data_IF_014293980117
#
_entry.id   IF_014293980117
#
_cell.length_a   1.000
_cell.length_b   1.000
_cell.length_c   1.000
_cell.angle_alpha   90.00
_cell.angle_beta   90.00
_cell.angle_gamma   90.00
#
_symmetry.space_group_name_H-M   'P 1'
#
loop_
_entity.id
_entity.type
_entity.pdbx_description
1 polymer ?
#
# COMPACT_ATOMS: atom_id res chain seq x y z
N UNK A 1 6.07 -13.99 -12.00
CA UNK A 1 5.01 -13.65 -11.46
C UNK A 1 5.18 -13.66 -9.60
N UNK A 2 5.48 -14.57 -9.41
CA UNK A 2 5.88 -15.22 -7.75
C UNK A 2 7.31 -13.72 -7.13
N UNK A 3 8.02 -13.29 -8.05
CA UNK A 3 8.47 -12.12 -7.25
C UNK A 3 8.18 -10.72 -7.32
N UNK A 4 7.22 -10.97 -8.42
CA UNK A 4 6.63 -9.38 -8.15
C UNK A 4 5.63 -9.35 -7.54
N UNK A 5 4.54 -11.01 -7.30
CA UNK A 5 3.94 -10.62 -6.15
C UNK A 5 4.42 -10.15 -4.38
N UNK A 6 6.07 -10.68 -4.68
CA UNK A 6 6.42 -10.41 -2.88
C UNK A 6 6.99 -9.49 -2.98
N UNK A 7 7.52 -8.57 -4.31
CA UNK A 7 8.02 -7.20 -3.65
C UNK A 7 6.60 -5.85 -3.68
N UNK A 8 6.01 -6.32 -4.36
CA UNK A 8 3.91 -5.45 -4.16
C UNK A 8 3.89 -6.03 -2.85
N UNK A 9 4.25 -6.90 -2.01
CA UNK A 9 3.00 -7.14 -0.67
C UNK A 9 4.87 -6.92 0.19
N UNK A 10 5.93 -6.61 -0.12
CA UNK A 10 6.86 -5.80 0.78
C UNK A 10 6.40 -4.64 0.74
N UNK A 11 6.28 -3.78 -0.40
CA UNK A 11 5.91 -2.58 -0.93
C UNK A 11 4.70 -1.93 0.10
N UNK A 12 3.79 -2.61 -0.37
CA UNK A 12 2.56 -2.58 0.56
C UNK A 12 2.84 -2.53 1.79
N UNK A 13 2.63 -3.64 2.86
CA UNK A 13 3.00 -4.21 3.88
C UNK A 13 4.38 -3.61 4.78
N UNK A 14 5.16 -2.70 4.10
CA UNK A 14 6.24 -1.85 4.31
C UNK A 14 6.11 -0.65 4.62
N UNK A 15 5.79 -0.07 3.07
CA UNK A 15 6.01 1.22 3.50
C UNK A 15 4.53 2.34 3.05
N UNK A 16 3.36 1.44 2.97
CA UNK A 16 2.32 2.02 2.69
C UNK A 16 1.37 1.95 4.02
N UNK A 17 1.69 0.53 4.59
CA UNK A 17 1.22 0.77 6.17
C UNK A 17 2.26 0.92 7.73
N UNK A 18 2.75 2.37 7.27
CA UNK A 18 3.62 2.80 8.64
C UNK A 18 2.46 3.43 9.94
N UNK A 19 1.23 4.07 9.34
CA UNK A 19 0.70 4.40 10.52
C UNK A 19 -0.12 3.19 10.98
N UNK A 20 -0.44 2.15 10.74
CA UNK A 20 -1.18 0.80 10.93
C UNK A 20 0.46 0.54 11.79
N UNK A 21 1.81 0.72 11.94
CA UNK A 21 2.50 0.12 12.57
C UNK A 21 2.96 1.05 13.91
N UNK A 22 2.72 2.22 13.41
CA UNK A 22 3.25 3.27 14.31
C UNK A 22 1.86 3.09 15.64
N UNK A 23 0.27 2.74 15.08
CA UNK A 23 -0.79 2.41 15.59
C UNK A 23 -0.68 1.11 16.85
N UNK A 24 0.11 0.14 16.04
CA UNK A 24 0.48 -0.82 17.48
C UNK A 24 1.44 -0.99 17.97
N UNK A 25 1.97 -0.08 17.61
CA UNK A 25 3.63 0.55 18.60
C UNK A 25 2.63 1.14 19.89
N UNK A 26 1.86 2.08 19.46
CA UNK A 26 1.04 3.06 20.82
C UNK A 26 0.19 2.27 21.35
N UNK A 27 -0.46 0.99 21.40
CA UNK A 27 -1.53 -0.14 21.37
C UNK A 27 -1.04 -1.10 21.93
N UNK A 28 0.29 -1.50 22.07
CA UNK A 28 0.89 -2.61 22.59
C UNK A 28 1.81 -2.86 23.67
N UNK A 29 1.03 -3.59 24.74
CA UNK A 29 1.88 -3.67 26.47
C UNK A 29 3.31 -4.02 26.16
N UNK A 30 3.98 -4.68 24.83
CA UNK A 30 5.46 -4.74 24.89
C UNK A 30 6.24 -3.36 24.68
N UNK A 31 7.47 -3.46 25.37
CA UNK A 31 8.70 -1.99 25.91
C UNK A 31 9.72 -2.83 25.25
N UNK A 32 10.91 -1.70 24.53
CA UNK A 32 12.35 -1.96 24.80
C UNK A 32 11.94 -2.92 23.30
N UNK A 33 13.25 -4.55 23.40
CA UNK A 33 13.23 -5.86 22.36
C UNK A 33 11.96 -6.12 22.35
N UNK A 34 10.78 -6.63 23.12
CA UNK A 34 9.92 -7.34 23.01
C UNK A 34 8.89 -6.63 21.85
N UNK A 35 9.25 -5.28 22.02
CA UNK A 35 7.89 -3.94 21.19
C UNK A 35 8.72 -4.52 19.51
N UNK A 36 9.77 -4.08 19.27
CA UNK A 36 10.71 -4.70 18.07
C UNK A 36 10.45 -5.52 17.56
N UNK A 37 10.64 -6.82 18.27
CA UNK A 37 10.35 -8.64 17.58
C UNK A 37 8.89 -8.28 17.15
N UNK A 38 7.62 -7.84 18.27
CA UNK A 38 6.10 -7.74 17.84
C UNK A 38 6.20 -7.16 16.75
N UNK A 39 6.26 -5.84 16.50
CA UNK A 39 6.49 -5.17 15.61
C UNK A 39 6.92 -5.64 13.91
N UNK A 40 8.02 -6.70 14.21
CA UNK A 40 8.52 -7.32 13.27
C UNK A 40 7.85 -8.35 12.76
N UNK A 41 7.41 -9.35 13.47
CA UNK A 41 6.42 -10.26 13.45
C UNK A 41 5.42 -9.85 12.50
N UNK A 42 4.21 -9.00 12.94
CA UNK A 42 3.28 -8.02 12.50
C UNK A 42 3.56 -7.83 11.15
N UNK A 43 5.04 -7.12 11.00
CA UNK A 43 5.42 -6.77 9.09
C UNK A 43 5.50 -8.28 8.09
N UNK A 44 6.29 -9.15 8.93
CA UNK A 44 6.29 -10.56 8.29
C UNK A 44 4.84 -10.84 7.94
N UNK A 45 4.21 -11.24 8.78
CA UNK A 45 2.74 -11.33 8.57
C UNK A 45 1.84 -11.19 7.46
N UNK A 46 1.85 -9.76 7.50
CA UNK A 46 1.04 -8.42 7.02
C UNK A 46 2.04 -8.78 4.95
N UNK A 47 2.89 -8.75 5.24
CA UNK A 47 3.49 -9.29 4.36
C UNK A 47 3.12 -10.95 3.53
N UNK A 48 3.42 -11.77 4.79
CA UNK A 48 2.48 -13.23 3.83
C UNK A 48 1.41 -13.00 3.79
N UNK A 49 0.53 -12.96 4.16
CA UNK A 49 -0.86 -12.49 3.93
C UNK A 49 -1.26 -11.77 3.10
N UNK A 50 -0.35 -10.78 2.52
CA UNK A 50 -0.64 -10.54 1.27
C UNK A 50 -0.36 -10.83 0.28
N UNK A 51 0.81 -11.06 0.16
CA UNK A 51 1.68 -12.37 -0.70
C UNK A 51 0.83 -13.47 -1.08
N UNK A 52 0.28 -14.38 -0.06
CA UNK A 52 -0.50 -15.41 0.30
C UNK A 52 -1.75 -15.05 -1.26
N UNK A 53 -2.73 -14.20 -0.74
CA UNK A 53 -3.15 -13.53 -1.59
C UNK A 53 -3.13 -13.23 -2.78
N UNK A 54 -1.89 -12.19 -3.43
CA UNK A 54 -1.51 -12.16 -4.56
C UNK A 54 -1.66 -13.44 -5.07
N UNK A 55 -0.73 -14.28 -4.86
CA UNK A 55 -0.64 -15.79 -5.41
C UNK A 55 -1.96 -16.52 -5.33
N UNK A 56 -3.14 -16.25 -4.74
CA UNK A 56 -4.73 -17.36 -4.98
C UNK A 56 -5.15 -16.02 -5.95
N UNK A 57 -4.85 -14.52 -6.13
CA UNK A 57 -5.72 -13.69 -7.32
C UNK A 57 -5.02 -13.46 -8.48
N UNK A 58 -3.86 -12.98 -8.35
CA UNK A 58 -3.10 -12.80 -9.61
C UNK A 58 -3.05 -13.88 -10.74
N UNK A 59 -3.22 -13.16 -11.73
CA UNK A 59 -3.29 -14.05 -12.94
C UNK A 59 -2.19 -13.13 -14.12
N UNK A 60 -1.24 -13.25 -14.55
CA UNK A 60 -0.34 -12.55 -15.47
C UNK A 60 -0.93 -11.56 -15.96
N UNK A 61 -2.27 -11.44 -16.56
CA UNK A 61 -2.45 -10.54 -17.17
C UNK A 61 -3.54 -9.35 -16.61
N UNK A 62 -3.81 -10.09 -15.40
CA UNK A 62 -4.98 -9.13 -14.09
C UNK A 62 -3.63 -8.86 -13.23
N UNK A 63 -2.66 -9.25 -13.28
CA UNK A 63 -1.03 -9.12 -12.08
C UNK A 63 -1.03 -7.17 -12.10
N UNK A 64 -1.10 -6.37 -13.26
CA UNK A 64 -0.50 -5.29 -13.05
C UNK A 64 -1.08 -4.68 -13.21
N UNK A 65 -2.81 -4.61 -13.41
CA UNK A 65 -4.02 -3.60 -13.45
C UNK A 65 -4.08 -3.73 -12.04
N UNK A 66 -3.75 -5.55 -11.17
CA UNK A 66 -4.49 -4.77 -9.86
C UNK A 66 -3.35 -4.47 -9.10
N UNK A 67 -2.08 -4.35 -9.26
CA UNK A 67 -0.81 -3.47 -8.82
C UNK A 67 -1.11 -2.42 -8.46
N UNK A 68 -1.63 -1.30 -9.98
CA UNK A 68 -1.39 -0.12 -10.30
C UNK A 68 -2.70 0.39 -8.84
N UNK A 69 -3.57 -0.75 -9.36
CA UNK A 69 -5.30 -0.20 -8.47
C UNK A 69 -4.73 0.01 -6.97
N UNK A 70 -3.82 -1.38 -6.70
CA UNK A 70 -3.76 -1.10 -5.00
C UNK A 70 -2.38 -0.39 -4.71
N UNK A 71 -1.76 0.25 -5.29
CA UNK A 71 -0.75 1.18 -4.89
C UNK A 71 -1.06 2.31 -4.87
N UNK A 72 -2.05 2.95 -6.02
CA UNK A 72 -2.75 4.12 -6.16
C UNK A 72 -3.68 4.65 -4.78
N UNK A 73 -4.70 3.50 -4.73
CA UNK A 73 -5.79 3.68 -3.77
C UNK A 73 -4.68 3.40 -2.29
N UNK A 74 -3.77 2.68 -2.27
CA UNK A 74 -3.48 2.15 -0.89
C UNK A 74 -2.43 3.57 -0.84
N UNK A 75 -1.87 4.33 -1.83
CA UNK A 75 -0.46 5.16 -1.82
C UNK A 75 -1.66 6.80 -1.01
N UNK A 76 -2.27 6.83 -1.69
CA UNK A 76 -3.46 8.28 -1.22
C UNK A 76 -3.94 7.99 0.15
N UNK A 77 -4.67 6.33 0.25
CA UNK A 77 -4.82 5.99 1.46
C UNK A 77 -3.99 6.32 2.81
N UNK A 78 -2.66 6.20 2.48
CA UNK A 78 -1.79 6.44 3.24
C UNK A 78 -1.13 7.30 3.40
N UNK A 79 -1.07 8.57 2.90
CA UNK A 79 -0.99 9.81 2.93
C UNK A 79 -2.17 10.83 3.54
N UNK A 80 -3.02 10.66 3.48
CA UNK A 80 -4.22 10.82 4.02
C UNK A 80 -4.57 10.88 5.65
N UNK A 81 -4.11 9.01 5.70
CA UNK A 81 -4.13 8.49 7.47
C UNK A 81 -2.59 9.01 8.16
N UNK A 82 -1.53 8.85 7.10
CA UNK A 82 -0.58 9.51 7.86
C UNK A 82 0.25 11.00 8.15
N UNK A 83 -0.50 11.54 7.04
CA UNK A 83 -0.53 12.76 7.49
C UNK A 83 -1.49 13.95 8.21
N UNK A 84 -2.95 13.52 7.27
CA UNK A 84 -4.28 14.39 7.91
C UNK A 84 -5.05 13.49 9.08
N UNK A 85 -4.26 12.51 9.56
CA UNK A 85 -5.23 11.42 10.71
C UNK A 85 -6.19 10.97 10.40
N UNK A 86 -6.64 10.98 8.97
CA UNK A 86 -7.63 10.33 8.43
C UNK A 86 -8.03 9.10 8.63
N UNK A 87 -9.35 8.78 8.79
CA UNK A 87 -9.67 7.59 9.37
C UNK A 87 -10.42 6.87 8.11
N UNK A 88 -10.74 5.65 7.97
CA UNK A 88 -10.91 5.25 6.65
C UNK A 88 -12.34 4.55 7.00
N UNK A 89 -13.10 5.71 6.72
CA UNK A 89 -14.71 4.92 7.10
C UNK A 89 -15.60 5.39 5.90
N UNK A 90 -16.82 4.23 6.27
CA UNK A 90 -17.93 4.89 5.16
C UNK A 90 -18.20 6.24 5.09
N UNK A 91 -18.53 6.82 6.08
CA UNK A 91 -19.37 8.34 6.32
C UNK A 91 -17.77 9.45 5.89
N UNK A 92 -16.87 8.97 5.93
CA UNK A 92 -15.47 9.65 5.12
C UNK A 92 -15.13 9.44 3.47
N UNK A 93 -15.26 8.33 3.17
CA UNK A 93 -15.94 8.03 2.11
C UNK A 93 -17.10 8.52 1.06
N UNK A 94 -18.48 8.76 2.02
CA UNK A 94 -19.22 9.54 1.12
C UNK A 94 -19.08 11.41 1.47
N UNK A 95 -18.63 11.49 1.82
CA UNK A 95 -17.70 13.12 2.85
C UNK A 95 -16.81 13.41 1.14
N UNK A 96 -15.97 11.96 0.64
CA UNK A 96 -14.78 12.36 -0.37
C UNK A 96 -15.66 12.59 -1.88
N UNK A 97 -16.55 11.87 -1.69
CA UNK A 97 -17.61 11.57 -3.21
C UNK A 97 -18.19 13.21 -3.38
N UNK A 98 -18.96 13.71 -1.71
CA UNK A 98 -19.31 15.05 -2.04
C UNK A 98 -18.87 15.89 -1.58
N UNK A 99 -17.29 16.25 -1.73
CA UNK A 99 -16.42 17.07 -1.38
C UNK A 99 -15.97 17.81 -2.87
N UNK A 100 -16.19 19.17 -2.62
CA UNK A 100 -16.43 20.50 -3.67
C UNK A 100 -14.44 20.77 -4.11
N UNK A 101 -14.29 21.01 -5.01
CA UNK A 101 -12.80 21.54 -5.85
C UNK A 101 -11.99 22.22 -5.33
N UNK A 102 -12.40 22.84 -4.67
CA UNK A 102 -12.17 23.71 -3.72
C UNK A 102 -11.81 23.18 -2.17
N UNK A 103 -12.09 22.34 -1.66
CA UNK A 103 -11.70 21.56 -0.74
C UNK A 103 -10.66 20.66 -1.15
N UNK A 104 -10.63 20.08 -2.05
CA UNK A 104 -9.54 19.67 -2.83
C UNK A 104 -8.15 20.05 -2.97
N UNK A 105 -7.97 21.10 -3.28
CA UNK A 105 -7.18 22.15 -3.71
C UNK A 105 -6.53 22.67 -2.36
N UNK A 106 -6.87 22.73 -1.27
CA UNK A 106 -6.79 23.05 -0.16
C UNK A 106 -5.37 22.11 0.57
N UNK A 107 -5.43 20.95 -0.15
CA UNK A 107 -4.99 19.88 0.67
C UNK A 107 -3.56 19.75 0.17
N UNK A 108 -2.83 20.34 -1.45
CA UNK A 108 -2.29 20.09 -2.20
C UNK A 108 -1.12 21.13 -1.34
N UNK A 109 -0.13 20.19 -0.57
CA UNK A 109 0.98 21.09 -0.29
C UNK A 109 2.27 20.17 -0.92
N UNK A 110 3.73 20.39 -0.82
CA UNK A 110 4.60 20.14 -1.21
C UNK A 110 5.31 18.62 -0.93
N UNK A 111 4.61 18.67 0.41
CA UNK A 111 4.94 16.99 1.42
C UNK A 111 3.61 16.25 0.20
N UNK A 112 2.44 16.46 -0.10
CA UNK A 112 1.41 15.68 -0.77
C UNK A 112 2.14 15.13 -2.40
N UNK A 113 2.38 16.36 -3.19
CA UNK A 113 3.23 16.23 -4.40
C UNK A 113 4.70 15.00 -4.67
N UNK A 114 5.34 15.61 -3.14
CA UNK A 114 6.32 14.57 -2.76
C UNK A 114 6.20 13.12 -2.67
N UNK A 115 5.13 13.00 -1.93
CA UNK A 115 4.51 11.97 -1.44
C UNK A 115 3.93 10.89 -2.82
N UNK A 116 2.68 11.89 -3.88
CA UNK A 116 2.63 11.18 -4.62
C UNK A 116 3.66 11.03 -5.67
N UNK A 117 4.84 11.73 -6.08
CA UNK A 117 5.87 11.23 -6.92
C UNK A 117 6.24 10.20 -6.57
N UNK A 118 6.87 9.85 -4.78
CA UNK A 118 7.72 8.92 -4.87
C UNK A 118 6.89 7.49 -4.29
N UNK A 119 5.74 7.49 -3.73
CA UNK A 119 4.65 6.37 -3.30
C UNK A 119 3.70 5.93 -3.89
N UNK A 120 3.51 6.65 -4.82
CA UNK A 120 1.99 6.71 -6.38
C UNK A 120 2.82 6.25 -7.75
N UNK A 121 3.35 7.16 -8.42
CA UNK A 121 3.69 7.67 -9.24
C UNK A 121 4.97 6.75 -9.98
N UNK A 122 6.21 7.05 -9.26
CA UNK A 122 7.26 5.95 -9.36
C UNK A 122 7.11 4.73 -9.48
N UNK A 123 6.28 3.85 -8.55
CA UNK A 123 6.06 2.42 -7.91
C UNK A 123 5.28 2.15 -8.75
N UNK A 124 3.86 3.11 -9.56
CA UNK A 124 3.61 2.41 -10.66
C UNK A 124 3.85 2.43 -12.15
N UNK A 125 4.60 3.48 -12.27
CA UNK A 125 5.70 3.14 -13.71
C UNK A 125 6.29 2.15 -13.27
N UNK A 126 7.30 1.96 -12.22
CA UNK A 126 8.14 0.51 -12.09
C UNK A 126 7.46 -0.61 -12.74
N UNK A 127 5.77 -0.61 -12.27
CA UNK A 127 4.94 -2.02 -12.27
C UNK A 127 5.12 -1.89 -14.44
N UNK A 128 4.80 -0.92 -14.61
CA UNK A 128 4.57 -0.98 -16.06
C UNK A 128 5.71 -1.92 -16.78
N UNK A 129 6.47 -1.35 -16.15
CA UNK A 129 8.01 -1.59 -17.01
C UNK A 129 8.07 -2.96 -16.95
N UNK A 130 7.55 -3.67 -16.00
CA UNK A 130 8.13 -4.97 -15.63
C UNK A 130 8.04 -5.91 -16.54
N UNK A 131 8.11 -6.89 -17.16
CA UNK A 131 7.98 -8.14 -18.29
C UNK A 131 7.70 -9.57 -17.74
N UNK A 132 6.39 -9.61 -18.10
CA UNK A 132 6.52 -11.00 -17.67
C UNK A 132 6.74 -12.16 -18.62
N UNK A 133 7.65 -13.24 -18.54
CA UNK A 133 8.14 -14.15 -19.03
C UNK A 133 6.82 -15.04 -19.21
N UNK A 134 6.83 -14.98 -20.73
CA UNK A 134 5.90 -16.24 -20.77
C UNK A 134 6.71 -17.84 -20.36
N UNK A 135 6.24 -18.67 -19.65
CA UNK A 135 6.44 -20.03 -19.59
C UNK A 135 6.13 -20.43 -20.97
N UNK A 136 6.78 -21.00 -21.90
CA UNK A 136 6.35 -22.13 -23.07
C UNK A 136 5.86 -23.43 -21.70
N UNK A 137 4.39 -23.55 -22.01
CA UNK A 137 3.99 -25.05 -21.56
C UNK A 137 4.63 -25.83 -22.37
N UNK A 138 5.46 -26.65 -22.36
CA UNK A 138 6.02 -28.05 -22.40
C UNK A 138 4.49 -28.99 -22.53
N UNK A 139 4.55 -29.03 -24.01
CA UNK A 139 3.38 -30.32 -24.40
C UNK A 139 3.95 -31.78 -23.81
#
# INVERSE_FOLDING_TARGET
>A
LLNFNLLLSIWLGLFLNIGFFKKIHQLTPYNGIKSVLFLGATLVILIAVYNLIFQLINWKWTAKIFAILLIFIGGFSSYFVNTLGVIISPDQIQNMVQTDVSEVTDLISLRFVLWTVFFVILPIFLITQVKFKQEKVSR
#
